data_IF_377911030260
#
_entry.id   IF_377911030260
#
_cell.length_a   1.000
_cell.length_b   1.000
_cell.length_c   1.000
_cell.angle_alpha   90.00
_cell.angle_beta   90.00
_cell.angle_gamma   90.00
#
_symmetry.space_group_name_H-M   'P 1'
#
loop_
_entity.id
_entity.type
_entity.pdbx_description
1 polymer ?
#
# COMPACT_ATOMS: atom_id res chain seq x y z
N UNK A 1 -18.72 -10.37 -2.48
CA UNK A 1 -17.40 -9.77 -1.69
C UNK A 1 -16.52 -10.59 -1.60
N UNK A 2 -15.45 -10.01 -2.33
CA UNK A 2 -14.30 -10.61 -2.78
C UNK A 2 -13.18 -10.93 -1.65
N UNK A 3 -13.77 -10.71 -0.54
CA UNK A 3 -12.44 -11.37 0.73
C UNK A 3 -13.74 -12.82 0.82
N UNK A 4 -14.56 -12.79 0.90
CA UNK A 4 -15.74 -14.26 1.04
C UNK A 4 -15.47 -15.17 0.25
N UNK A 5 -15.32 -14.54 -1.02
CA UNK A 5 -15.10 -15.25 -2.35
C UNK A 5 -14.18 -15.61 -2.01
N UNK A 6 -12.54 -15.24 -1.56
CA UNK A 6 -11.47 -15.89 -1.70
C UNK A 6 -11.24 -16.78 -0.79
N UNK A 7 -11.86 -16.75 0.61
CA UNK A 7 -11.78 -17.67 1.58
C UNK A 7 -12.80 -19.13 1.64
N UNK A 8 -13.70 -18.84 0.54
CA UNK A 8 -14.73 -20.07 0.50
C UNK A 8 -13.50 -20.42 -0.98
N UNK A 9 -12.84 -20.06 -1.71
CA UNK A 9 -11.92 -20.76 -2.79
C UNK A 9 -11.02 -21.25 -2.38
N UNK A 10 -10.25 -20.36 -1.78
CA UNK A 10 -8.74 -20.77 -1.30
C UNK A 10 -8.18 -21.42 0.41
N UNK A 11 -9.74 -21.15 1.17
CA UNK A 11 -9.57 -21.27 2.17
C UNK A 11 -9.41 -20.32 3.54
N UNK A 12 -9.81 -20.52 4.55
CA UNK A 12 -9.51 -19.45 5.74
C UNK A 12 -8.25 -19.29 5.75
N UNK A 13 -7.23 -20.22 5.72
CA UNK A 13 -5.61 -19.70 6.27
C UNK A 13 -4.77 -19.39 5.14
N UNK A 14 -5.24 -19.61 4.34
CA UNK A 14 -4.74 -18.56 2.47
C UNK A 14 -5.16 -17.44 2.62
N UNK A 15 -6.76 -17.04 3.19
CA UNK A 15 -7.05 -15.49 3.37
C UNK A 15 -6.53 -14.46 4.69
N UNK A 16 -6.18 -15.35 5.93
CA UNK A 16 -5.38 -14.92 6.72
C UNK A 16 -3.80 -14.51 6.38
N UNK A 17 -3.40 -15.21 5.81
CA UNK A 17 -2.03 -15.04 5.21
C UNK A 17 -2.11 -13.89 4.55
N UNK A 18 -3.00 -13.42 3.05
CA UNK A 18 -3.11 -12.85 2.40
C UNK A 18 -3.56 -10.96 3.70
N UNK A 19 -4.72 -11.17 4.50
CA UNK A 19 -4.58 -9.87 5.24
C UNK A 19 -3.22 -9.62 6.15
N UNK A 20 -2.41 -10.83 6.71
CA UNK A 20 -1.01 -10.45 7.47
C UNK A 20 0.33 -9.61 6.38
N UNK A 21 -0.36 -9.92 5.47
CA UNK A 21 0.70 -9.41 4.03
C UNK A 21 -0.05 -7.88 3.93
N UNK A 22 -1.31 -8.03 4.05
CA UNK A 22 -1.80 -6.29 3.82
C UNK A 22 -1.44 -5.65 5.28
N UNK A 23 -1.26 -6.31 5.79
CA UNK A 23 -1.27 -4.87 7.41
C UNK A 23 0.44 -4.87 7.23
N UNK A 24 1.12 -5.73 7.04
CA UNK A 24 3.11 -5.76 6.79
C UNK A 24 2.93 -4.96 5.92
N UNK A 25 1.87 -4.13 4.66
CA UNK A 25 2.57 -3.17 3.94
C UNK A 25 1.95 -2.13 4.20
N UNK A 26 0.68 -1.88 4.85
CA UNK A 26 0.16 -0.97 5.34
C UNK A 26 1.39 -0.16 6.70
N UNK A 27 1.78 -0.85 7.30
CA UNK A 27 2.72 -0.54 8.27
C UNK A 27 3.46 0.32 7.94
N UNK A 28 4.21 -0.62 6.88
CA UNK A 28 5.47 0.13 5.66
C UNK A 28 5.16 1.69 5.21
N UNK A 29 3.85 1.55 4.45
CA UNK A 29 3.58 2.67 3.89
C UNK A 29 3.16 3.90 5.17
N UNK A 30 2.88 3.55 6.21
CA UNK A 30 2.77 4.13 6.99
C UNK A 30 4.34 5.00 7.94
N UNK A 31 4.92 4.15 7.80
CA UNK A 31 6.15 4.30 8.76
C UNK A 31 7.01 4.90 7.80
N UNK A 32 7.16 5.17 6.23
CA UNK A 32 7.78 5.73 5.58
C UNK A 32 7.32 6.54 4.80
N UNK A 33 5.96 6.86 4.45
CA UNK A 33 5.28 7.33 3.80
C UNK A 33 4.14 8.66 4.03
N UNK A 34 3.63 8.33 5.48
CA UNK A 34 2.50 9.38 6.04
C UNK A 34 3.23 10.64 6.29
N UNK A 35 2.43 11.50 6.51
CA UNK A 35 3.01 12.98 6.30
C UNK A 35 1.68 13.37 7.59
N UNK A 36 0.79 12.76 8.22
CA UNK A 36 0.19 12.88 9.15
C UNK A 36 -1.08 13.15 8.46
N UNK A 37 -1.53 12.80 7.63
CA UNK A 37 -2.48 13.49 6.78
C UNK A 37 -2.97 12.05 5.81
N UNK A 38 -1.99 11.38 5.41
CA UNK A 38 -1.89 10.59 4.37
C UNK A 38 -2.41 8.82 4.76
N UNK A 39 -2.80 8.65 6.16
CA UNK A 39 -2.86 7.38 6.42
C UNK A 39 -4.72 6.91 6.17
N UNK A 40 -5.31 7.79 6.43
CA UNK A 40 -6.44 6.90 5.90
C UNK A 40 -7.02 6.72 4.11
N UNK A 41 -6.35 7.31 3.41
CA UNK A 41 -5.81 7.13 2.09
C UNK A 41 -5.33 5.75 1.71
N UNK A 42 -4.54 5.26 2.87
CA UNK A 42 -3.21 4.13 3.00
C UNK A 42 -4.29 2.93 3.21
N UNK A 43 -4.97 3.18 4.24
CA UNK A 43 -5.63 2.31 4.90
C UNK A 43 -6.97 1.69 3.51
N UNK A 44 -7.46 2.54 2.63
CA UNK A 44 -8.27 2.67 1.79
C UNK A 44 -8.03 1.78 0.88
N UNK A 45 -6.40 2.04 0.36
CA UNK A 45 -5.76 1.67 -0.82
C UNK A 45 -5.48 0.16 -0.30
N UNK A 46 -4.62 -0.04 0.96
CA UNK A 46 -4.73 -1.57 1.41
C UNK A 46 -5.54 -2.59 1.50
N UNK A 47 -6.72 -1.67 1.71
CA UNK A 47 -8.18 -2.39 1.54
C UNK A 47 -8.80 -2.84 -0.01
N UNK A 48 -8.63 -2.04 -0.73
CA UNK A 48 -8.99 -2.11 -2.00
C UNK A 48 -8.20 -2.60 -3.18
N UNK A 49 -6.77 -2.62 -3.29
CA UNK A 49 -6.16 -2.80 -4.43
C UNK A 49 -5.76 -4.43 -4.08
N UNK A 50 -5.78 -4.72 -5.68
CA UNK A 50 -5.20 -6.04 -5.69
C UNK A 50 -4.01 -6.19 -4.91
N UNK A 51 -3.20 -7.45 -3.66
CA UNK A 51 -1.96 -7.37 -3.53
C UNK A 51 -1.15 -7.40 -3.90
N UNK A 52 -0.87 -7.80 -5.46
CA UNK A 52 0.43 -7.70 -6.14
C UNK A 52 0.78 -6.26 -6.33
N UNK A 53 -0.48 -5.50 -7.35
CA UNK A 53 -0.47 -4.27 -7.13
C UNK A 53 -0.32 -3.34 -5.93
N UNK A 54 -0.45 -3.34 -4.60
CA UNK A 54 -0.18 -2.61 -3.94
C UNK A 54 1.35 -2.80 -3.62
N UNK A 55 2.26 -4.08 -3.36
CA UNK A 55 3.30 -4.67 -3.11
C UNK A 55 4.13 -3.50 -4.31
N UNK A 56 4.14 -3.91 -5.70
CA UNK A 56 5.14 -3.28 -6.66
C UNK A 56 4.51 -1.92 -6.69
N UNK A 57 3.23 -1.10 -6.29
CA UNK A 57 3.60 0.48 -5.33
C UNK A 57 3.99 0.58 -4.56
N UNK A 58 4.39 0.09 -3.57
CA UNK A 58 5.03 0.32 -2.21
C UNK A 58 6.73 0.10 -2.89
N UNK A 59 7.26 -0.57 -3.44
CA UNK A 59 8.14 -0.96 -4.45
C UNK A 59 8.50 0.00 -4.94
N UNK A 60 7.66 0.78 -6.02
CA UNK A 60 8.07 1.61 -7.42
C UNK A 60 8.22 3.29 -6.11
N UNK A 61 7.66 2.91 -5.23
CA UNK A 61 7.71 3.96 -4.44
C UNK A 61 9.25 4.32 -3.42
N UNK A 62 9.64 3.42 -3.22
CA UNK A 62 10.73 2.89 -2.20
C UNK A 62 11.59 3.67 -3.15
N UNK A 63 11.95 2.75 -4.48
CA UNK A 63 13.21 2.32 -5.53
C UNK A 63 12.72 4.31 -5.97
N UNK A 64 12.26 4.76 -6.32
CA UNK A 64 11.68 6.63 -6.66
C UNK A 64 12.20 7.40 -5.54
N UNK A 65 11.97 6.93 -4.82
CA UNK A 65 12.21 7.77 -3.38
C UNK A 65 14.06 7.52 -3.06
N UNK A 66 14.75 6.22 -3.45
CA UNK A 66 16.07 6.53 -3.40
C UNK A 66 16.72 7.00 -4.80
N UNK A 67 16.15 6.70 -5.96
CA UNK A 67 16.80 7.21 -7.24
C UNK A 67 16.93 8.91 -7.14
N UNK A 68 15.67 9.24 -6.88
CA UNK A 68 15.36 11.12 -6.86
C UNK A 68 16.35 11.48 -5.40
N UNK A 69 16.88 10.95 -4.19
CA UNK A 69 17.32 10.86 -3.48
C UNK A 69 17.22 11.70 -2.53
N UNK A 70 15.79 11.37 -1.95
CA UNK A 70 14.76 12.08 -1.31
C UNK A 70 15.20 12.21 0.03
N UNK A 71 15.78 12.39 1.01
CA UNK A 71 15.56 12.80 2.34
C UNK A 71 14.49 12.06 3.43
N UNK A 72 14.89 11.06 4.13
CA UNK A 72 13.69 10.86 4.77
C UNK A 72 13.20 11.82 5.78
N UNK A 73 13.15 12.59 6.01
CA UNK A 73 12.45 13.63 6.83
C UNK A 73 11.34 14.34 5.68
N UNK A 74 11.82 14.47 4.20
CA UNK A 74 11.38 15.29 3.61
C UNK A 74 9.47 14.29 3.06
N UNK A 75 8.82 14.08 3.98
CA UNK A 75 7.46 13.37 4.72
C UNK A 75 6.33 13.75 3.33
N UNK A 76 6.91 14.76 3.26
CA UNK A 76 5.75 15.69 2.49
C UNK A 76 6.03 15.06 0.81
N UNK A 77 7.34 15.18 0.41
CA UNK A 77 7.71 14.69 -1.19
C UNK A 77 7.11 12.83 -1.00
N UNK A 78 7.62 12.09 -0.02
CA UNK A 78 7.65 10.71 0.05
C UNK A 78 6.11 10.30 -0.10
N UNK A 79 5.05 11.56 0.48
CA UNK A 79 4.01 10.65 0.74
C UNK A 79 2.96 10.81 -0.89
N UNK A 80 3.82 12.04 -1.44
CA UNK A 80 2.94 12.55 -2.56
C UNK A 80 3.90 11.76 -4.02
N UNK A 81 4.51 10.87 -3.64
CA UNK A 81 4.93 10.29 -4.62
C UNK A 81 4.57 8.65 -4.58
N UNK A 82 4.04 8.21 -3.71
CA UNK A 82 3.48 7.32 -2.85
C UNK A 82 1.90 7.53 -3.44
N UNK A 83 1.47 8.13 -3.28
CA UNK A 83 -0.17 8.43 -3.38
C UNK A 83 -0.29 8.56 -4.59
N UNK A 84 0.43 9.20 -5.71
CA UNK A 84 0.46 9.87 -6.60
C UNK A 84 0.12 8.20 -7.40
N UNK A 85 1.25 7.15 -7.24
CA UNK A 85 1.49 5.75 -7.84
C UNK A 85 0.09 5.07 -7.45
N UNK A 86 -0.46 4.58 -5.99
CA UNK A 86 -1.51 4.36 -5.74
C UNK A 86 -3.13 5.35 -6.63
N UNK A 87 -2.72 6.41 -6.71
CA UNK A 87 -4.15 7.42 -7.33
C UNK A 87 -4.36 6.77 -8.56
N UNK A 88 -3.02 6.47 -9.77
CA UNK A 88 -2.73 5.83 -11.05
C UNK A 88 -3.20 4.56 -11.15
N UNK A 89 -3.62 3.87 -10.28
CA UNK A 89 -3.56 2.30 -10.16
C UNK A 89 -5.43 2.36 -9.26
N UNK A 90 -5.51 3.28 -8.34
CA UNK A 90 -6.87 2.98 -8.22
C UNK A 90 -8.17 2.54 -8.76
N UNK A 91 -8.88 1.98 -8.54
CA UNK A 91 -10.50 2.43 -9.44
C UNK A 91 -10.90 3.54 -9.04
N UNK A 92 -11.90 4.05 -10.31
CA UNK A 92 -12.54 5.10 -9.96
C UNK A 92 -13.70 5.16 -9.18
#
# INVERSE_FOLDING_TARGET
MPNLNFAKEHGTEAFIGQQQKRIKLLEAMIADFDDGRSRSFYCKSATLLDLAALENSVDKAIQKVKTDNIKPNDTKTRARILKGILSGIAPA
#
